data_IF_167179996123
#
_entry.id   IF_167179996123
#
_cell.length_a   1.000
_cell.length_b   1.000
_cell.length_c   1.000
_cell.angle_alpha   90.00
_cell.angle_beta   90.00
_cell.angle_gamma   90.00
#
_symmetry.space_group_name_H-M   'P 1'
#
loop_
_entity.id
_entity.type
_entity.pdbx_description
1 polymer ?
#
# COMPACT_ATOMS: atom_id res chain seq x y z
N UNK A 1 43.37 15.19 -0.31
CA UNK A 1 42.87 13.46 0.18
C UNK A 1 41.65 13.58 -0.19
N UNK A 2 40.73 14.69 -0.41
CA UNK A 2 39.18 14.93 -0.42
C UNK A 2 38.76 15.15 -1.94
N UNK A 3 39.69 15.24 -3.19
CA UNK A 3 39.14 14.90 -4.65
C UNK A 3 39.00 13.45 -5.38
N UNK A 4 39.46 12.53 -4.66
CA UNK A 4 39.12 10.88 -5.57
C UNK A 4 38.17 10.18 -4.41
N UNK A 5 38.04 10.63 -3.11
CA UNK A 5 36.90 10.10 -2.26
C UNK A 5 35.50 10.58 -2.84
N UNK A 6 35.91 11.92 -3.64
CA UNK A 6 34.18 12.10 -4.20
C UNK A 6 33.81 11.61 -5.75
N UNK A 7 34.66 10.98 -6.10
CA UNK A 7 34.83 10.51 -7.70
C UNK A 7 34.48 9.48 -7.17
N UNK A 8 35.20 8.92 -5.99
CA UNK A 8 34.47 7.26 -6.00
C UNK A 8 33.13 7.28 -5.44
N UNK A 9 32.72 8.11 -4.59
CA UNK A 9 31.24 8.40 -4.26
C UNK A 9 30.36 8.67 -5.27
N UNK A 10 30.19 9.14 -6.29
CA UNK A 10 29.70 9.75 -7.55
C UNK A 10 29.75 8.46 -8.30
N UNK A 11 30.89 7.64 -8.38
CA UNK A 11 30.59 6.17 -9.34
C UNK A 11 30.09 4.89 -8.42
N UNK A 12 30.30 5.22 -7.08
CA UNK A 12 29.41 4.29 -6.37
C UNK A 12 27.45 4.32 -6.80
N UNK A 13 27.05 5.61 -6.51
CA UNK A 13 25.40 6.53 -6.50
C UNK A 13 25.10 5.76 -7.76
N UNK A 14 25.80 6.98 -8.76
CA UNK A 14 25.61 6.24 -10.00
C UNK A 14 25.49 4.61 -10.49
N UNK A 15 26.40 4.06 -10.40
CA UNK A 15 26.38 2.29 -10.42
C UNK A 15 24.68 1.88 -9.21
N UNK A 16 24.61 2.51 -8.45
CA UNK A 16 23.33 1.83 -7.63
C UNK A 16 22.33 2.31 -8.04
N UNK A 17 22.31 3.25 -8.74
CA UNK A 17 21.55 4.14 -9.67
C UNK A 17 20.72 3.40 -10.89
N UNK A 18 21.74 2.88 -11.64
CA UNK A 18 21.81 2.18 -12.33
C UNK A 18 21.26 0.80 -12.24
N UNK A 19 22.00 0.05 -11.31
CA UNK A 19 21.05 -1.54 -10.70
C UNK A 19 19.49 -0.87 -9.69
N UNK A 20 19.14 0.07 -9.63
CA UNK A 20 18.14 0.13 -8.98
C UNK A 20 16.90 0.47 -10.60
N UNK A 21 17.52 1.06 -11.64
CA UNK A 21 16.78 1.30 -12.97
C UNK A 21 16.73 -0.10 -13.41
N UNK A 22 17.99 -0.79 -13.49
CA UNK A 22 17.80 -2.12 -14.21
C UNK A 22 16.65 -3.25 -13.58
N UNK A 23 16.55 -3.28 -12.11
CA UNK A 23 15.65 -3.91 -11.12
C UNK A 23 14.13 -3.38 -11.54
N UNK A 24 14.39 -2.59 -11.61
CA UNK A 24 13.05 -1.83 -11.94
C UNK A 24 12.42 -2.18 -13.44
N UNK A 25 13.50 -1.99 -14.46
CA UNK A 25 13.10 -2.67 -15.63
C UNK A 25 12.87 -4.23 -16.03
N UNK A 26 13.62 -4.73 -15.01
CA UNK A 26 13.44 -6.39 -14.95
C UNK A 26 12.12 -6.82 -14.27
N UNK A 27 11.62 -6.19 -13.10
CA UNK A 27 11.12 -6.81 -12.33
C UNK A 27 9.91 -6.19 -12.49
N UNK A 28 9.24 -5.08 -12.99
CA UNK A 28 8.46 -4.20 -12.68
C UNK A 28 7.73 -4.63 -14.13
N UNK A 29 6.08 -5.24 -13.54
CA UNK A 29 5.29 -5.76 -14.11
C UNK A 29 4.02 -5.02 -14.25
N UNK A 30 3.59 -5.07 -15.96
CA UNK A 30 2.20 -4.00 -15.84
C UNK A 30 1.30 -4.66 -15.18
N UNK A 31 0.11 -3.08 -14.66
CA UNK A 31 -0.45 -3.82 -13.14
C UNK A 31 -1.57 -4.67 -14.17
N UNK A 32 -2.12 -5.52 -13.34
CA UNK A 32 -3.25 -6.03 -14.11
C UNK A 32 -4.78 -5.72 -13.83
N UNK A 33 -4.66 -4.72 -13.55
CA UNK A 33 -5.82 -3.67 -13.35
C UNK A 33 -5.95 -2.32 -14.23
N UNK A 34 -6.50 -2.31 -15.42
CA UNK A 34 -6.39 -1.06 -15.69
C UNK A 34 -7.19 -0.16 -15.03
N UNK A 35 -6.69 0.94 -14.18
CA UNK A 35 -7.62 1.94 -13.64
C UNK A 35 -7.85 2.76 -14.82
N UNK A 36 -9.57 2.45 -14.87
CA UNK A 36 -10.49 3.15 -15.71
C UNK A 36 -10.71 4.21 -14.46
N UNK A 37 -9.70 5.16 -14.63
CA UNK A 37 -10.76 6.18 -13.77
C UNK A 37 -11.16 7.27 -14.69
N UNK A 38 -13.12 7.55 -14.32
CA UNK A 38 -13.09 8.43 -15.46
C UNK A 38 -12.80 9.56 -14.56
N UNK A 39 -12.92 10.75 -14.94
CA UNK A 39 -12.10 12.23 -14.90
C UNK A 39 -12.72 12.62 -14.06
N UNK A 40 -13.97 12.43 -13.17
CA UNK A 40 -14.57 12.61 -12.52
C UNK A 40 -14.96 12.23 -11.12
N UNK A 41 -14.36 11.13 -10.79
CA UNK A 41 -14.03 10.22 -9.75
C UNK A 41 -13.23 10.23 -8.68
N UNK A 42 -13.32 10.87 -7.51
CA UNK A 42 -12.64 11.33 -6.60
C UNK A 42 -12.40 10.36 -5.71
N UNK A 43 -10.95 9.73 -5.68
CA UNK A 43 -10.57 8.86 -4.46
C UNK A 43 -10.01 9.36 -3.28
N UNK A 44 -10.48 8.83 -2.29
CA UNK A 44 -10.14 9.10 -0.85
C UNK A 44 -8.81 8.17 -0.37
N UNK A 45 -7.87 8.49 -0.02
CA UNK A 45 -6.84 7.93 0.76
C UNK A 45 -6.79 8.39 2.31
N UNK A 46 -6.84 6.97 3.14
CA UNK A 46 -7.26 6.71 4.29
C UNK A 46 -5.57 6.99 4.66
N UNK A 47 -5.46 7.93 5.70
CA UNK A 47 -4.45 7.70 6.26
C UNK A 47 -4.68 7.27 7.86
N UNK A 48 -3.52 6.37 8.26
CA UNK A 48 -4.07 6.14 9.52
C UNK A 48 -3.25 6.80 10.53
N UNK A 49 -3.60 8.08 10.65
CA UNK A 49 -3.24 9.28 11.81
C UNK A 49 -4.76 9.15 13.06
N UNK A 50 -4.46 9.76 14.03
CA UNK A 50 -5.25 9.98 14.89
C UNK A 50 -6.68 10.63 14.85
N UNK A 51 -6.59 11.17 13.82
CA UNK A 51 -7.45 12.25 13.55
C UNK A 51 -8.37 11.23 12.75
N UNK A 52 -8.20 10.64 11.71
CA UNK A 52 -9.29 9.65 11.24
C UNK A 52 -10.72 9.32 11.70
N UNK A 53 -10.48 9.41 13.35
CA UNK A 53 -11.96 9.04 13.98
C UNK A 53 -12.43 10.43 14.16
N UNK A 54 -12.09 11.54 14.06
CA UNK A 54 -13.05 12.87 13.78
C UNK A 54 -13.28 12.84 12.70
N UNK A 55 -12.66 13.07 11.52
CA UNK A 55 -12.47 12.64 9.91
C UNK A 55 -14.13 11.95 9.63
N UNK A 56 -14.04 10.53 10.33
CA UNK A 56 -15.21 9.59 10.05
C UNK A 56 -16.50 10.50 10.55
N UNK A 57 -15.94 10.64 11.56
CA UNK A 57 -17.40 11.12 12.34
C UNK A 57 -17.93 12.24 12.07
N UNK A 58 -17.35 13.25 11.57
CA UNK A 58 -17.50 14.52 11.23
C UNK A 58 -18.27 14.78 9.33
N UNK A 59 -17.55 13.40 8.55
CA UNK A 59 -17.73 14.15 7.15
C UNK A 59 -17.99 12.22 6.58
N UNK A 60 -19.32 11.23 7.53
CA UNK A 60 -19.23 9.89 7.01
C UNK A 60 -20.41 10.28 5.80
N UNK A 61 -21.43 10.93 5.09
CA UNK A 61 -21.52 10.95 3.99
C UNK A 61 -20.77 11.50 2.79
N UNK A 62 -19.76 12.30 3.45
CA UNK A 62 -18.89 12.72 1.91
C UNK A 62 -17.68 11.24 2.10
N UNK A 63 -17.75 10.71 2.65
CA UNK A 63 -16.57 9.23 2.67
C UNK A 63 -17.57 7.93 2.18
N UNK A 64 -18.88 8.17 2.05
CA UNK A 64 -19.79 7.21 1.83
C UNK A 64 -20.14 7.52 -0.07
N UNK A 65 -19.70 8.46 -0.19
CA UNK A 65 -20.32 8.80 -1.32
C UNK A 65 -18.41 8.80 -2.81
N UNK A 66 -17.54 8.61 -2.05
CA UNK A 66 -16.56 8.22 -2.56
C UNK A 66 -15.91 7.04 -2.66
N UNK A 67 -14.78 7.22 -3.57
CA UNK A 67 -13.91 5.95 -3.20
C UNK A 67 -12.90 6.01 -2.39
N UNK A 68 -12.80 4.68 -1.57
CA UNK A 68 -11.67 4.89 -0.67
C UNK A 68 -10.64 4.13 -0.56
N UNK A 69 -9.41 4.43 -0.38
CA UNK A 69 -8.18 3.85 -0.19
C UNK A 69 -7.70 3.71 1.01
N UNK A 70 -7.68 2.50 1.70
CA UNK A 70 -7.00 2.18 2.80
C UNK A 70 -5.22 1.69 2.66
N UNK A 71 -4.65 1.53 3.21
CA UNK A 71 -3.24 1.59 3.85
C UNK A 71 -2.81 0.90 4.98
N UNK A 72 -1.71 0.06 4.87
CA UNK A 72 -0.78 -0.25 6.54
C UNK A 72 -2.13 -1.04 6.95
N UNK A 73 -1.71 -0.75 8.47
CA UNK A 73 -2.48 -1.83 9.17
C UNK A 73 -4.17 -1.12 9.61
N UNK A 74 -4.41 -0.50 8.74
CA UNK A 74 -6.03 -0.03 8.37
C UNK A 74 -6.76 -0.82 9.09
N UNK A 75 -6.81 -2.43 8.14
CA UNK A 75 -7.70 -3.22 8.04
C UNK A 75 -7.71 -3.92 9.66
N UNK A 76 -6.77 -3.43 11.30
CA UNK A 76 -6.68 -3.93 12.24
C UNK A 76 -7.21 -3.11 12.83
N UNK A 77 -7.98 -1.69 12.25
CA UNK A 77 -8.95 -1.35 13.16
C UNK A 77 -10.45 -1.03 13.16
N UNK A 78 -11.83 -0.87 13.87
CA UNK A 78 -12.71 -1.18 13.43
C UNK A 78 -13.22 -0.75 12.15
N UNK A 79 -12.40 0.64 12.12
CA UNK A 79 -13.32 1.66 10.54
C UNK A 79 -12.86 0.87 9.18
N UNK A 80 -12.14 -0.14 9.46
CA UNK A 80 -12.28 -1.07 7.88
C UNK A 80 -13.29 -1.54 7.30
N UNK A 81 -14.14 -2.07 8.52
CA UNK A 81 -14.97 -2.47 8.61
C UNK A 81 -16.40 -1.89 8.25
N UNK A 82 -16.70 -0.44 8.75
CA UNK A 82 -17.03 0.31 8.92
C UNK A 82 -17.62 0.96 7.98
N UNK A 83 -16.12 1.46 6.89
CA UNK A 83 -15.61 2.25 5.99
C UNK A 83 -15.88 1.49 4.45
N UNK A 84 -15.44 0.06 4.41
CA UNK A 84 -15.10 -1.19 3.54
C UNK A 84 -14.95 -0.38 2.41
N UNK A 85 -13.46 0.16 2.29
CA UNK A 85 -12.57 0.44 1.46
C UNK A 85 -12.75 0.05 -0.44
N UNK A 86 -12.24 0.74 -0.94
CA UNK A 86 -12.67 -0.06 -2.45
C UNK A 86 -11.26 -0.65 -2.85
N UNK A 87 -10.36 -0.17 -2.25
CA UNK A 87 -8.53 -0.25 -2.84
C UNK A 87 -7.95 -0.21 -1.26
N UNK A 88 -7.02 -1.20 -1.09
CA UNK A 88 -5.96 -1.39 -0.12
C UNK A 88 -4.86 -1.74 -0.46
N UNK A 89 -3.92 -0.84 0.07
CA UNK A 89 -2.28 -1.09 -0.45
C UNK A 89 -1.80 -1.30 0.63
N UNK A 90 -0.82 -2.20 0.40
CA UNK A 90 0.33 -2.80 1.28
C UNK A 90 1.61 -2.68 0.45
N UNK A 91 2.53 -1.88 0.67
CA UNK A 91 3.71 -2.09 -0.16
C UNK A 91 4.65 -2.49 0.85
N UNK A 92 4.80 -2.49 2.11
CA UNK A 92 5.90 -2.60 3.06
C UNK A 92 6.22 -3.78 2.77
N UNK A 93 7.55 -4.45 2.37
CA UNK A 93 7.67 -5.91 2.32
C UNK A 93 7.85 -6.58 3.99
N UNK A 94 7.60 -6.50 4.57
CA UNK A 94 6.83 -6.14 6.47
C UNK A 94 5.64 -7.09 6.33
N UNK A 95 4.64 -6.82 5.65
CA UNK A 95 3.32 -7.69 5.85
C UNK A 95 3.50 -8.93 4.73
N UNK A 96 4.41 -9.14 4.19
CA UNK A 96 4.76 -10.15 3.67
C UNK A 96 5.46 -11.54 4.22
N UNK A 97 6.06 -11.15 5.40
CA UNK A 97 7.05 -12.07 6.34
C UNK A 97 6.55 -12.13 7.64
N UNK A 98 5.29 -12.45 7.79
CA UNK A 98 4.71 -12.13 8.99
C UNK A 98 5.63 -12.79 10.66
N UNK A 99 7.09 -13.52 10.47
CA UNK A 99 7.61 -13.93 11.19
C UNK A 99 7.29 -13.58 12.92
N UNK A 100 6.20 -14.09 13.06
CA UNK A 100 5.46 -13.83 14.79
C UNK A 100 5.06 -13.30 14.70
N UNK A 101 4.70 -12.01 13.88
CA UNK A 101 4.22 -10.33 13.85
C UNK A 101 2.77 -11.02 14.12
N UNK A 102 2.06 -10.67 15.33
CA UNK A 102 0.39 -11.44 15.28
C UNK A 102 -0.47 -10.23 14.85
N UNK A 103 0.11 -8.85 14.61
CA UNK A 103 -0.51 -7.27 14.00
C UNK A 103 -0.53 -7.67 12.58
N UNK A 104 0.44 -8.43 11.96
CA UNK A 104 0.11 -8.92 10.65
C UNK A 104 -0.70 -9.99 10.12
N UNK A 105 -0.56 -10.81 11.03
CA UNK A 105 -1.48 -11.81 11.17
C UNK A 105 -2.80 -11.39 10.80
N UNK A 106 -3.35 -10.51 12.29
CA UNK A 106 -4.54 -10.21 12.45
C UNK A 106 -5.02 -9.44 11.46
N UNK A 107 -3.89 -8.58 10.52
CA UNK A 107 -3.92 -7.63 8.79
C UNK A 107 -5.08 -8.67 8.09
N UNK A 108 -3.93 -9.77 8.25
CA UNK A 108 -4.19 -10.64 7.08
C UNK A 108 -5.75 -11.05 7.12
N UNK A 109 -6.12 -11.60 8.19
CA UNK A 109 -7.45 -12.38 9.17
C UNK A 109 -8.24 -11.41 8.25
N UNK A 110 -8.21 -10.32 8.90
CA UNK A 110 -9.25 -9.18 8.49
C UNK A 110 -9.37 -8.83 7.24
N UNK A 111 -8.71 -9.01 6.03
CA UNK A 111 -8.70 -8.83 4.70
C UNK A 111 -9.26 -9.85 4.32
N UNK A 112 -8.46 -11.28 4.63
CA UNK A 112 -9.35 -12.45 4.44
C UNK A 112 -10.94 -12.55 4.63
N UNK A 113 -11.22 -12.24 5.47
CA UNK A 113 -12.33 -11.95 6.22
C UNK A 113 -13.78 -10.72 5.44
N UNK A 114 -13.16 -10.17 4.54
CA UNK A 114 -13.81 -9.09 4.07
C UNK A 114 -15.42 -9.79 3.25
N UNK A 115 -16.42 -9.06 3.51
CA UNK A 115 -17.24 -9.32 2.91
C UNK A 115 -17.74 -8.52 1.80
N UNK A 116 -16.91 -7.68 1.23
CA UNK A 116 -16.90 -6.75 0.07
C UNK A 116 -16.21 -7.02 -0.65
N UNK A 117 -16.42 -6.39 -2.14
CA UNK A 117 -15.30 -6.51 -3.37
C UNK A 117 -14.28 -5.29 -3.19
N UNK A 118 -13.30 -5.48 -2.82
CA UNK A 118 -11.59 -4.74 -2.24
C UNK A 118 -10.71 -5.11 -3.54
N UNK A 119 -9.79 -4.32 -4.16
CA UNK A 119 -8.81 -4.46 -4.63
C UNK A 119 -7.53 -4.33 -4.11
N UNK A 120 -6.51 -5.13 -3.97
CA UNK A 120 -5.49 -5.76 -2.80
C UNK A 120 -4.79 -4.90 -4.06
N UNK A 121 -3.46 -3.90 -3.31
CA UNK A 121 -2.41 -3.33 -4.24
C UNK A 121 -1.28 -4.07 -3.45
N UNK A 122 0.09 -4.89 -3.86
CA UNK A 122 0.87 -5.39 -3.48
C UNK A 122 1.84 -5.42 -4.24
N UNK A 123 3.49 -5.43 -3.80
CA UNK A 123 4.36 -5.12 -4.91
C UNK A 123 4.64 -6.93 -5.43
N UNK A 124 5.19 -6.66 -6.70
CA UNK A 124 4.77 -7.79 -7.65
C UNK A 124 5.90 -8.92 -7.06
N UNK A 125 6.43 -8.81 -6.36
CA UNK A 125 7.68 -9.87 -5.19
C UNK A 125 6.74 -10.32 -4.19
N UNK A 126 5.45 -10.02 -4.09
CA UNK A 126 4.73 -9.98 -2.65
C UNK A 126 4.79 -11.73 -2.54
N UNK A 127 4.49 -12.52 -1.78
CA UNK A 127 3.78 -13.43 -1.69
C UNK A 127 2.21 -13.20 -0.65
N UNK A 128 1.25 -13.09 -1.37
CA UNK A 128 0.48 -12.70 -0.59
C UNK A 128 -0.17 -14.30 -0.10
N UNK A 129 -1.17 -14.58 1.57
CA UNK A 129 -1.29 -15.25 1.77
C UNK A 129 -2.53 -16.36 0.97
N UNK A 130 -2.75 -17.73 0.43
CA UNK A 130 -3.32 -18.61 0.25
C UNK A 130 -5.28 -17.82 0.23
N UNK A 131 -5.13 -17.49 1.54
CA UNK A 131 -6.58 -17.52 2.06
C UNK A 131 -6.92 -15.68 1.68
N UNK A 132 -6.68 -15.04 0.87
CA UNK A 132 -7.00 -13.87 0.55
C UNK A 132 -7.25 -13.90 -1.01
#
# INVERSE_FOLDING_TARGET
MGKIEKISAGMSAFAQSLASLAKVALLSRRPSVAVTAGKDEELVVLGNGPSLNDTVADHSDFLASRRLLAVNFAANTPLFRQLKPDYYVLADPHFFNPQGNLAVAALWDAIASADWRMTLMVPVTAAVPDRV
#
